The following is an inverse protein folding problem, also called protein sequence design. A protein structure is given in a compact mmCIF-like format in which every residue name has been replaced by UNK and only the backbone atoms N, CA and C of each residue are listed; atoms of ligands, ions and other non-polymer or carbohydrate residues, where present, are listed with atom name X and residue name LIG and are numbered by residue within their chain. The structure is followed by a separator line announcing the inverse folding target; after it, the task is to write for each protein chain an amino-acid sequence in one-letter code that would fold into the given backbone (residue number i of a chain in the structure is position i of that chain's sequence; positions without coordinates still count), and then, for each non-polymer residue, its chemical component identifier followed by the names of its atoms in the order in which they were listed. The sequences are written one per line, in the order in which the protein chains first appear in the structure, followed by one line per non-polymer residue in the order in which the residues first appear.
data_IF_302459376974
#
_entry.id   IF_302459376974
#
_cell.length_a   1.000
_cell.length_b   1.000
_cell.length_c   1.000
_cell.angle_alpha   90.00
_cell.angle_beta   90.00
_cell.angle_gamma   90.00
#
_symmetry.space_group_name_H-M   'P 1'
#
loop_
_entity.id
_entity.type
_entity.pdbx_description
1 polymer ?
#
# COMPACT_ATOMS: atom_id res chain seq x y z
N UNK A 1 21.67 -13.59 61.17
CA UNK A 1 22.28 -12.42 60.29
C UNK A 1 22.84 -13.26 59.25
N UNK A 2 22.74 -13.75 58.07
CA UNK A 2 23.35 -14.06 56.78
C UNK A 2 22.56 -13.94 55.93
N UNK A 3 22.57 -13.04 54.46
CA UNK A 3 21.28 -12.47 53.68
C UNK A 3 21.26 -13.52 52.57
N UNK A 4 20.67 -12.83 51.56
CA UNK A 4 20.08 -13.69 50.63
C UNK A 4 20.28 -14.72 48.81
N UNK A 5 20.19 -15.76 48.85
CA UNK A 5 20.38 -16.35 47.63
C UNK A 5 19.38 -15.75 47.17
N UNK A 6 20.28 -14.83 46.03
CA UNK A 6 19.65 -14.24 44.68
C UNK A 6 19.89 -15.63 43.52
N UNK A 7 19.26 -16.21 43.71
CA UNK A 7 19.50 -17.30 41.98
C UNK A 7 19.33 -16.09 40.49
N UNK A 8 20.48 -15.86 40.21
CA UNK A 8 20.92 -15.00 39.24
C UNK A 8 19.53 -15.90 37.98
N UNK A 9 18.60 -15.84 37.95
CA UNK A 9 17.64 -15.94 36.63
C UNK A 9 18.88 -15.11 35.12
N UNK A 10 19.41 -16.45 34.42
CA UNK A 10 20.15 -15.96 33.08
C UNK A 10 19.20 -15.67 32.24
N UNK A 11 18.47 -14.94 32.35
CA UNK A 11 17.28 -14.49 31.49
C UNK A 11 18.22 -14.36 29.67
N UNK A 12 17.91 -15.63 29.43
CA UNK A 12 18.45 -16.36 27.70
C UNK A 12 17.39 -15.08 27.12
N UNK A 13 18.22 -14.20 26.75
CA UNK A 13 17.34 -13.02 25.58
C UNK A 13 17.67 -14.02 24.76
N UNK A 14 17.09 -14.46 23.86
CA UNK A 14 16.36 -15.09 22.79
C UNK A 14 16.62 -14.28 21.68
N UNK A 15 17.61 -14.23 21.19
CA UNK A 15 18.28 -13.20 20.25
C UNK A 15 16.88 -12.93 19.49
N UNK A 16 16.33 -11.54 19.56
CA UNK A 16 15.31 -11.16 18.55
C UNK A 16 15.21 -11.34 17.14
N UNK A 17 14.70 -11.59 16.06
CA UNK A 17 14.80 -12.39 14.93
C UNK A 17 15.22 -11.11 14.27
N UNK A 18 16.54 -10.63 14.15
CA UNK A 18 16.68 -9.22 13.62
C UNK A 18 16.73 -9.32 12.17
N UNK A 19 16.67 -10.90 11.44
CA UNK A 19 16.90 -11.26 9.85
C UNK A 19 15.47 -10.91 9.76
N UNK A 20 14.02 -11.56 10.48
CA UNK A 20 13.10 -11.40 10.05
C UNK A 20 12.24 -10.06 10.29
N UNK A 21 12.84 -8.98 11.06
CA UNK A 21 12.86 -7.65 11.09
C UNK A 21 13.35 -6.89 10.16
N UNK A 22 14.49 -6.86 9.58
CA UNK A 22 14.88 -6.33 8.56
C UNK A 22 14.34 -6.98 7.32
N UNK A 23 14.00 -7.97 7.15
CA UNK A 23 12.79 -8.22 5.99
C UNK A 23 11.95 -7.48 5.95
N UNK A 24 11.09 -7.45 7.17
CA UNK A 24 9.75 -6.72 6.98
C UNK A 24 9.98 -5.57 6.85
N UNK A 25 10.98 -4.77 7.67
CA UNK A 25 11.21 -3.23 7.45
C UNK A 25 11.55 -3.31 5.48
N UNK A 26 12.25 -4.02 4.37
CA UNK A 26 12.72 -4.01 3.35
C UNK A 26 11.01 -4.42 2.63
N UNK A 27 10.78 -5.02 2.97
CA UNK A 27 8.85 -5.08 2.49
C UNK A 27 8.25 -3.88 2.90
N UNK A 28 7.78 -3.38 3.84
CA UNK A 28 7.89 -2.19 3.98
C UNK A 28 8.32 -1.26 3.19
N UNK A 29 9.57 -0.94 3.17
CA UNK A 29 9.80 0.06 2.15
C UNK A 29 9.98 -0.20 0.36
N UNK A 30 10.01 -1.10 0.40
CA UNK A 30 8.98 -1.47 -1.17
C UNK A 30 8.16 -1.02 -1.47
N UNK A 31 6.76 -1.16 -0.48
CA UNK A 31 5.67 -1.01 -0.53
C UNK A 31 5.29 0.16 -0.34
N UNK A 32 6.33 1.28 0.41
CA UNK A 32 5.79 2.57 0.80
C UNK A 32 6.27 3.28 -0.59
N UNK A 33 7.49 2.77 -1.29
CA UNK A 33 7.83 2.87 -2.96
C UNK A 33 7.16 2.86 -3.27
N UNK A 34 6.41 1.36 -3.71
CA UNK A 34 5.16 1.68 -5.03
C UNK A 34 4.19 2.85 -4.70
N UNK A 35 3.64 2.68 -3.30
CA UNK A 35 2.56 4.25 -3.35
C UNK A 35 2.57 4.86 -3.62
N UNK A 36 4.13 5.80 -3.51
CA UNK A 36 4.68 6.79 -3.85
C UNK A 36 5.01 6.91 -5.34
N UNK A 37 4.71 5.86 -6.12
CA UNK A 37 5.12 6.11 -7.44
C UNK A 37 3.63 5.52 -7.95
N UNK A 38 2.54 5.32 -7.40
CA UNK A 38 1.20 5.55 -7.92
C UNK A 38 1.08 6.90 -7.89
N UNK A 39 1.01 7.55 -6.36
CA UNK A 39 0.33 8.96 -5.90
C UNK A 39 1.23 9.70 -7.62
N UNK A 40 2.74 9.82 -7.46
CA UNK A 40 3.46 10.76 -8.58
C UNK A 40 2.78 10.56 -9.91
N UNK A 41 2.60 9.07 -10.46
CA UNK A 41 2.23 8.59 -11.74
C UNK A 41 0.28 9.81 -11.59
N UNK A 42 -0.02 9.38 -10.60
CA UNK A 42 -1.54 9.66 -11.05
C UNK A 42 -1.82 11.06 -10.69
N UNK A 43 -0.97 11.85 -10.48
CA UNK A 43 -0.85 13.35 -10.28
C UNK A 43 -0.74 14.26 -12.06
N UNK A 44 -0.67 13.30 -13.13
CA UNK A 44 -0.53 13.95 -14.07
C UNK A 44 0.27 14.38 -14.81
N UNK A 45 1.34 15.28 -14.05
CA UNK A 45 2.02 15.69 -14.81
C UNK A 45 3.45 14.86 -14.59
N UNK A 46 3.50 13.75 -15.33
CA UNK A 46 4.66 12.69 -15.41
C UNK A 46 4.93 12.76 -16.88
N UNK A 47 6.09 13.42 -17.11
CA UNK A 47 6.98 13.29 -18.08
C UNK A 47 7.94 12.24 -18.52
N UNK A 48 8.14 11.12 -19.99
CA UNK A 48 8.69 10.42 -19.96
C UNK A 48 9.65 9.77 -19.25
N UNK A 49 10.59 10.88 -18.76
CA UNK A 49 11.95 10.34 -17.75
C UNK A 49 11.07 9.70 -16.58
N UNK A 50 10.29 10.07 -16.04
CA UNK A 50 9.67 9.69 -14.84
C UNK A 50 9.26 8.54 -14.95
N UNK A 51 8.54 7.97 -16.19
CA UNK A 51 8.44 6.51 -16.31
C UNK A 51 9.27 6.05 -16.73
N UNK A 52 10.27 5.93 -17.41
CA UNK A 52 11.59 5.39 -17.35
C UNK A 52 12.30 4.89 -16.13
N UNK A 53 12.34 6.12 -15.14
CA UNK A 53 12.67 5.77 -13.58
C UNK A 53 12.01 5.18 -13.14
N UNK A 54 10.29 4.86 -13.29
CA UNK A 54 9.31 3.85 -12.75
C UNK A 54 9.51 2.55 -13.04
N UNK A 55 9.97 2.43 -14.13
CA UNK A 55 10.46 1.35 -15.03
C UNK A 55 11.95 0.51 -13.77
N UNK A 56 12.35 1.70 -14.30
CA UNK A 56 14.11 1.16 -13.60
C UNK A 56 13.72 0.66 -11.82
N UNK A 57 13.02 1.49 -11.71
CA UNK A 57 12.94 1.39 -10.16
C UNK A 57 12.08 -0.25 -10.18
N UNK A 58 11.12 -0.88 -10.91
CA UNK A 58 10.20 -1.86 -11.17
C UNK A 58 11.17 -3.27 -11.05
N UNK A 59 12.16 -2.60 -12.11
CA UNK A 59 13.13 -4.24 -12.54
C UNK A 59 14.10 -4.40 -11.32
N UNK A 60 14.18 -3.70 -10.53
CA UNK A 60 15.31 -3.14 -9.48
C UNK A 60 15.25 -4.86 -8.82
N UNK A 61 13.84 -5.43 -8.41
CA UNK A 61 13.55 -6.65 -8.25
C UNK A 61 11.77 -7.37 -8.28
N UNK A 62 11.99 -8.61 -8.12
CA UNK A 62 10.44 -8.99 -8.29
C UNK A 62 9.47 -8.38 -7.23
N UNK A 63 9.91 -8.59 -6.15
CA UNK A 63 9.36 -7.72 -4.97
C UNK A 63 8.65 -6.30 -5.40
N UNK A 64 9.57 -5.89 -5.93
CA UNK A 64 9.17 -4.29 -6.57
C UNK A 64 8.12 -4.48 -7.29
N UNK A 65 8.17 -5.86 -8.58
CA UNK A 65 7.07 -5.26 -9.50
C UNK A 65 6.08 -5.88 -8.69
N UNK A 66 5.88 -7.14 -7.62
CA UNK A 66 4.83 -7.21 -6.99
C UNK A 66 3.75 -6.69 -6.04
N UNK A 67 4.78 -5.78 -5.69
CA UNK A 67 4.21 -4.37 -4.65
C UNK A 67 3.66 -3.55 -5.61
N UNK A 68 4.33 -3.26 -6.91
CA UNK A 68 3.38 -2.34 -7.95
C UNK A 68 2.16 -3.01 -8.72
N UNK A 69 1.89 -4.40 -8.25
CA UNK A 69 1.10 -5.17 -8.78
C UNK A 69 -0.07 -4.56 -7.66
N UNK A 70 0.23 -5.07 -6.83
CA UNK A 70 -0.61 -4.81 -5.36
C UNK A 70 -1.29 -3.84 -5.14
N UNK A 71 -0.66 -2.74 -5.23
CA UNK A 71 -1.13 -1.39 -4.80
C UNK A 71 -1.59 -0.86 -6.33
N UNK A 72 -1.28 -1.39 -7.01
CA UNK A 72 -2.62 -0.55 -8.83
C UNK A 72 -3.90 -1.69 -8.50
N UNK A 73 -3.74 -2.84 -7.92
CA UNK A 73 -4.76 -3.80 -8.00
C UNK A 73 -5.70 -3.31 -6.98
N UNK A 74 -5.38 -2.84 -5.71
CA UNK A 74 -6.12 -2.36 -4.23
C UNK A 74 -6.65 -1.02 -5.00
N UNK A 75 -5.80 -0.19 -5.79
CA UNK A 75 -6.15 1.43 -6.33
C UNK A 75 -7.44 1.11 -7.30
N UNK A 76 -7.42 0.08 -8.20
CA UNK A 76 -8.50 -0.56 -9.23
C UNK A 76 -9.62 -0.64 -8.30
N UNK A 77 -9.87 -1.64 -7.05
CA UNK A 77 -10.70 -1.75 -6.38
C UNK A 77 -11.29 -0.70 -5.84
N UNK A 78 -11.00 0.33 -5.22
CA UNK A 78 -11.43 1.43 -4.82
C UNK A 78 -11.99 2.41 -5.77
N UNK A 79 -11.51 2.25 -7.05
CA UNK A 79 -11.87 2.89 -7.88
C UNK A 79 -13.20 2.03 -8.22
N UNK A 80 -13.53 1.07 -8.46
CA UNK A 80 -14.87 0.44 -8.75
C UNK A 80 -15.46 0.28 -7.53
N UNK A 81 -15.27 0.14 -6.17
CA UNK A 81 -16.17 0.82 -5.43
C UNK A 81 -16.95 2.11 -5.31
N UNK A 82 -15.88 3.42 -6.06
CA UNK A 82 -16.65 4.69 -6.23
C UNK A 82 -17.73 4.82 -7.48
N UNK A 83 -17.49 3.80 -8.25
CA UNK A 83 -18.71 3.84 -9.25
C UNK A 83 -19.79 3.16 -8.93
N UNK A 84 -20.34 2.49 -8.06
CA UNK A 84 -21.75 2.32 -7.50
C UNK A 84 -22.68 2.74 -6.81
N UNK A 85 -22.24 4.44 -8.05
CA UNK A 85 -23.72 5.05 -7.80
C UNK A 85 -24.31 5.66 -9.00
N UNK A 86 -25.25 4.12 -9.42
CA UNK A 86 -25.79 4.64 -10.36
C UNK A 86 -26.86 6.27 -10.64
N UNK A 87 -26.04 7.50 -10.93
CA UNK A 87 -26.75 8.98 -10.83
C UNK A 87 -28.16 8.10 -11.88
N UNK A 88 -29.50 8.01 -11.67
CA UNK A 88 -30.57 6.92 -12.26
C UNK A 88 -31.61 7.03 -11.75
N UNK A 89 -32.22 7.98 -10.85
CA UNK A 89 -33.18 7.96 -10.66
C UNK A 89 -33.81 9.53 -10.84
N UNK A 90 -33.51 9.74 -12.78
CA UNK A 90 -34.64 10.90 -12.72
C UNK A 90 -36.16 10.03 -12.52
N UNK A 91 -36.35 11.21 -11.75
CA UNK A 91 -38.08 11.33 -11.02
C UNK A 91 -38.65 11.55 -12.68
N UNK A 92 -39.83 10.60 -13.26
CA UNK A 92 -40.27 11.10 -13.93
C UNK A 92 -41.01 12.69 -13.91
N UNK A 93 -40.78 13.79 -13.96
CA UNK A 93 -41.66 14.75 -13.91
C UNK A 93 -42.79 15.07 -14.82
N UNK A 94 -44.09 14.22 -14.16
CA UNK A 94 -45.26 13.99 -14.96
C UNK A 94 -45.62 15.28 -14.37
N UNK A 95 -45.83 16.27 -15.47
CA UNK A 95 -46.72 17.13 -15.60
C UNK A 95 -47.77 16.98 -16.58
N UNK A 96 -48.61 17.13 -16.82
CA UNK A 96 -49.85 16.58 -17.86
C UNK A 96 -49.65 18.09 -17.87
N UNK A 97 -49.42 18.10 -19.64
CA UNK A 97 -49.65 18.77 -20.18
C UNK A 97 -51.40 19.24 -21.11
N UNK A 98 -52.64 20.14 -20.26
CA UNK A 98 -53.44 20.45 -20.39
C UNK A 98 -53.32 21.29 -21.37
N UNK A 99 -54.70 20.54 -22.55
CA UNK A 99 -54.74 20.95 -23.93
C UNK A 99 -56.53 21.37 -23.86
#
# INVERSE_FOLDING_TARGET
MHWASGGDVIMTISKPDIRGRRAQDADDAIREGAIRWLLWLRNGDVVARELDAFECWCAQSIEHAVAVYDVMWLWAMLGMLGATEPDGATEPDGTPLVH
#
